data_IF_374620888587
#
_entry.id   IF_374620888587
#
_cell.length_a   1.000
_cell.length_b   1.000
_cell.length_c   1.000
_cell.angle_alpha   90.00
_cell.angle_beta   90.00
_cell.angle_gamma   90.00
#
_symmetry.space_group_name_H-M   'P 1'
#
loop_
_entity.id
_entity.type
_entity.pdbx_description
1 polymer ?
#
# COMPACT_ATOMS: atom_id res chain seq x y z
N UNK A 1 -8.41 -21.07 50.14
CA UNK A 1 -8.39 -20.25 48.43
C UNK A 1 -6.74 -19.66 48.44
N UNK A 2 -6.12 -19.82 47.75
CA UNK A 2 -4.59 -19.03 47.56
C UNK A 2 -4.96 -17.88 47.29
N UNK A 3 -4.54 -16.55 47.96
CA UNK A 3 -4.82 -15.23 46.77
C UNK A 3 -4.13 -15.17 45.79
N UNK A 4 -4.76 -14.71 44.88
CA UNK A 4 -3.99 -14.67 43.32
C UNK A 4 -2.80 -13.94 43.46
N UNK A 5 -1.83 -14.01 43.37
CA UNK A 5 -0.47 -12.76 43.39
C UNK A 5 -1.42 -11.69 42.09
N UNK A 6 -0.68 -10.22 42.87
CA UNK A 6 -1.10 -8.89 41.85
C UNK A 6 -0.40 -9.25 40.32
N UNK A 7 -1.29 -9.79 39.74
CA UNK A 7 -0.65 -9.35 38.27
C UNK A 7 0.10 -8.01 37.75
N UNK A 8 1.48 -8.24 37.94
CA UNK A 8 1.87 -6.93 37.41
C UNK A 8 0.98 -6.22 35.85
N UNK A 9 1.03 -5.36 36.01
CA UNK A 9 0.19 -3.91 35.12
C UNK A 9 0.91 -4.94 33.72
N UNK A 10 0.30 -4.75 32.58
CA UNK A 10 1.07 -5.36 31.49
C UNK A 10 1.23 -3.80 31.01
N UNK A 11 2.18 -2.94 30.96
CA UNK A 11 2.19 -1.50 30.60
C UNK A 11 2.09 -1.69 28.99
N UNK A 12 0.21 -1.29 28.43
CA UNK A 12 0.14 -1.25 27.23
C UNK A 12 0.91 -0.29 26.99
N UNK A 13 2.10 -0.18 26.11
CA UNK A 13 2.69 0.72 25.31
C UNK A 13 1.87 1.57 24.32
N UNK A 14 1.38 2.82 25.02
CA UNK A 14 0.71 4.05 24.42
C UNK A 14 1.05 3.63 22.80
N UNK A 15 -0.10 3.49 21.90
CA UNK A 15 0.45 4.03 20.92
C UNK A 15 0.86 5.36 19.90
N UNK A 16 2.26 5.52 20.65
CA UNK A 16 2.65 6.45 19.97
C UNK A 16 3.01 7.04 18.70
N UNK A 17 2.37 6.99 17.54
CA UNK A 17 2.52 6.56 16.12
C UNK A 17 1.40 7.92 15.50
N UNK A 18 2.22 8.59 14.84
CA UNK A 18 1.17 9.46 14.05
C UNK A 18 0.14 9.48 13.51
N UNK A 19 -0.99 9.49 13.95
CA UNK A 19 -2.41 9.28 13.29
C UNK A 19 -2.73 10.39 11.80
N UNK A 20 -2.69 10.13 10.69
CA UNK A 20 -2.89 11.20 9.71
C UNK A 20 -4.12 11.61 10.34
N UNK A 21 -4.17 13.06 9.71
CA UNK A 21 -5.14 14.08 9.81
C UNK A 21 -6.46 13.21 9.18
N UNK A 22 -7.40 13.48 9.67
CA UNK A 22 -9.20 12.49 9.74
C UNK A 22 -9.36 13.26 8.21
N UNK A 23 -9.40 14.53 7.96
CA UNK A 23 -10.07 15.16 6.94
C UNK A 23 -9.33 14.61 5.43
N UNK A 24 -7.77 14.12 5.50
CA UNK A 24 -6.94 13.26 4.61
C UNK A 24 -7.89 12.25 4.21
N UNK A 25 -7.98 11.10 5.14
CA UNK A 25 -8.54 9.74 5.19
C UNK A 25 -10.23 9.88 4.44
N UNK A 26 -10.76 10.60 5.04
CA UNK A 26 -12.07 11.16 4.29
C UNK A 26 -11.68 11.35 3.47
N UNK A 27 -11.28 12.32 2.83
CA UNK A 27 -10.89 13.05 1.32
C UNK A 27 -10.30 11.56 0.59
N UNK A 28 -9.81 11.10 0.80
CA UNK A 28 -9.08 10.36 0.06
C UNK A 28 -10.26 8.59 0.01
N UNK A 29 -11.01 8.30 0.75
CA UNK A 29 -12.00 7.73 0.44
C UNK A 29 -13.36 7.77 -0.15
N UNK A 30 -13.61 9.28 -0.06
CA UNK A 30 -14.06 10.07 -1.34
C UNK A 30 -13.85 10.07 -2.37
N UNK A 31 -12.55 10.29 -3.01
CA UNK A 31 -11.92 10.19 -3.98
C UNK A 31 -11.98 9.05 -4.92
N UNK A 32 -12.04 7.48 -3.72
CA UNK A 32 -11.90 6.28 -3.65
C UNK A 32 -13.28 5.40 -4.19
N UNK A 33 -14.54 6.02 -3.56
CA UNK A 33 -15.92 6.29 -3.99
C UNK A 33 -16.37 6.58 -5.52
N UNK A 34 -15.70 7.96 -5.86
CA UNK A 34 -16.28 8.78 -6.62
C UNK A 34 -15.69 8.00 -7.98
N UNK A 35 -14.26 7.24 -8.07
CA UNK A 35 -13.36 6.51 -8.81
C UNK A 35 -14.68 5.20 -9.57
N UNK A 36 -14.75 4.76 -8.04
CA UNK A 36 -16.11 3.20 -8.22
C UNK A 36 -16.84 3.52 -9.26
N UNK A 37 -17.79 4.75 -8.54
CA UNK A 37 -18.89 4.88 -9.07
C UNK A 37 -18.97 5.37 -10.51
N UNK A 38 -17.77 6.08 -10.91
CA UNK A 38 -17.51 6.62 -12.31
C UNK A 38 -17.43 5.14 -12.98
N UNK A 39 -16.71 3.75 -12.78
CA UNK A 39 -16.75 2.69 -13.52
C UNK A 39 -17.85 2.33 -13.75
N UNK A 40 -18.73 2.05 -12.16
CA UNK A 40 -20.15 1.80 -12.60
C UNK A 40 -21.04 2.39 -13.66
N UNK A 41 -21.42 3.68 -13.56
CA UNK A 41 -22.07 4.61 -14.08
C UNK A 41 -21.88 4.84 -15.64
N UNK A 42 -20.68 4.87 -15.72
CA UNK A 42 -20.16 5.37 -17.40
C UNK A 42 -20.15 3.98 -18.05
N UNK A 43 -20.69 4.18 -19.28
CA UNK A 43 -20.51 3.21 -20.14
C UNK A 43 -19.05 2.65 -20.91
N UNK A 44 -19.02 1.83 -21.56
CA UNK A 44 -18.04 0.97 -21.94
C UNK A 44 -17.58 1.77 -23.74
N UNK A 45 -15.91 1.71 -23.75
CA UNK A 45 -15.98 1.87 -25.19
C UNK A 45 -15.67 3.75 -25.35
N UNK A 46 -15.64 4.25 -24.01
CA UNK A 46 -15.00 5.47 -24.16
C UNK A 46 -13.47 5.90 -24.06
N UNK A 47 -12.87 6.40 -24.70
CA UNK A 47 -11.68 6.54 -25.15
C UNK A 47 -10.96 7.40 -23.69
N UNK A 48 -11.43 8.66 -23.52
CA UNK A 48 -11.08 9.31 -22.74
C UNK A 48 -11.10 8.15 -20.89
N UNK A 49 -11.74 7.38 -20.57
CA UNK A 49 -11.61 6.17 -19.90
C UNK A 49 -10.62 5.51 -19.48
N UNK A 50 -9.60 4.96 -20.90
CA UNK A 50 -8.61 4.50 -21.30
C UNK A 50 -7.59 5.21 -20.43
N UNK A 51 -7.29 6.61 -21.14
CA UNK A 51 -6.44 7.85 -20.47
C UNK A 51 -6.75 7.89 -18.95
N UNK A 52 -7.62 8.01 -18.42
CA UNK A 52 -8.36 8.61 -16.94
C UNK A 52 -7.87 6.94 -16.30
N UNK A 53 -8.08 6.06 -16.51
CA UNK A 53 -7.53 4.77 -16.20
C UNK A 53 -6.18 4.34 -15.85
N UNK A 54 -5.20 4.81 -17.06
CA UNK A 54 -3.73 4.93 -17.05
C UNK A 54 -3.20 5.93 -16.16
N UNK A 55 -3.48 7.38 -15.97
CA UNK A 55 -3.43 8.13 -15.10
C UNK A 55 -3.77 7.90 -13.83
N UNK A 56 -4.76 7.26 -13.44
CA UNK A 56 -5.45 6.66 -11.60
C UNK A 56 -4.23 5.38 -11.50
N UNK A 57 -3.88 4.80 -12.25
CA UNK A 57 -2.87 3.81 -12.15
C UNK A 57 -1.52 4.47 -12.01
N UNK A 58 -1.21 5.19 -12.92
CA UNK A 58 0.23 5.40 -12.94
C UNK A 58 0.25 6.46 -10.96
N UNK A 59 -0.82 7.30 -10.78
CA UNK A 59 -0.68 7.84 -10.22
C UNK A 59 -1.09 7.21 -8.29
N UNK A 60 -1.45 6.22 -8.76
CA UNK A 60 -1.46 4.87 -7.50
C UNK A 60 0.03 3.94 -7.80
N UNK A 61 0.70 4.21 -8.71
CA UNK A 61 1.38 3.11 -8.47
C UNK A 61 2.61 4.22 -7.73
N UNK A 62 3.27 5.41 -8.07
CA UNK A 62 3.74 6.84 -7.84
C UNK A 62 3.54 6.67 -6.20
N UNK A 63 2.32 6.71 -5.75
CA UNK A 63 1.97 6.57 -3.98
C UNK A 63 2.45 5.34 -3.05
N UNK A 64 2.31 4.13 -4.15
CA UNK A 64 2.52 3.28 -3.46
C UNK A 64 4.38 2.57 -3.14
N UNK A 65 4.80 2.90 -4.59
CA UNK A 65 6.45 3.69 -4.54
C UNK A 65 6.80 4.40 -3.23
N UNK A 66 6.26 5.81 -3.63
CA UNK A 66 6.61 6.61 -2.70
C UNK A 66 6.35 5.50 -0.92
N UNK A 67 5.69 4.99 -0.98
CA UNK A 67 5.33 4.57 0.84
C UNK A 67 6.13 3.20 1.02
N UNK A 68 6.62 2.58 -0.14
CA UNK A 68 7.40 1.34 -0.01
C UNK A 68 9.17 2.14 0.27
N UNK A 69 9.17 3.42 -0.58
CA UNK A 69 10.40 4.05 -0.01
C UNK A 69 10.87 4.35 1.05
N UNK A 70 9.75 5.46 1.31
CA UNK A 70 9.54 5.85 2.92
C UNK A 70 9.72 4.77 3.97
N UNK A 71 9.03 3.24 4.08
CA UNK A 71 8.97 2.42 4.56
C UNK A 71 10.42 1.80 4.66
N UNK A 72 11.13 1.92 3.83
CA UNK A 72 12.50 1.38 3.46
C UNK A 72 13.64 2.58 4.21
N UNK A 73 13.41 3.83 4.03
CA UNK A 73 13.65 4.38 4.75
C UNK A 73 14.34 3.97 5.92
N UNK A 74 12.64 4.74 6.76
CA UNK A 74 12.65 4.57 8.01
C UNK A 74 13.37 3.32 8.78
N UNK A 75 13.13 1.86 8.18
CA UNK A 75 13.95 0.98 8.76
C UNK A 75 14.86 1.10 8.23
N UNK A 76 16.21 1.64 7.55
CA UNK A 76 17.35 1.19 7.58
C UNK A 76 18.05 0.85 8.60
N UNK A 77 18.69 -0.19 7.73
CA UNK A 77 20.33 -0.76 9.02
C UNK A 77 19.09 -2.03 9.81
N UNK A 78 17.26 -2.12 9.41
CA UNK A 78 16.72 -3.11 10.00
C UNK A 78 16.23 -4.29 9.19
N UNK A 79 15.99 -5.10 9.33
CA UNK A 79 15.11 -6.35 8.56
C UNK A 79 13.79 -5.93 8.60
N UNK A 80 12.83 -5.93 7.26
CA UNK A 80 11.44 -5.85 7.29
C UNK A 80 11.32 -7.23 7.46
N UNK A 81 10.16 -7.95 8.08
CA UNK A 81 9.68 -9.36 8.10
C UNK A 81 9.01 -9.14 6.80
N UNK A 82 9.04 -10.41 6.57
CA UNK A 82 8.01 -10.80 5.18
C UNK A 82 6.29 -11.30 5.77
N UNK A 83 6.21 -11.25 7.46
CA UNK A 83 4.82 -10.99 7.54
C UNK A 83 5.00 -10.47 8.44
N UNK A 84 4.29 -9.54 8.51
CA UNK A 84 3.75 -8.93 9.91
C UNK A 84 4.34 -7.11 9.83
N UNK A 85 4.57 -6.56 10.57
CA UNK A 85 4.50 -5.63 10.52
C UNK A 85 5.94 -4.63 10.39
N UNK A 86 6.23 -3.74 10.01
CA UNK A 86 7.71 -3.97 10.44
C UNK A 86 7.98 -2.96 11.59
N UNK A 87 9.72 -3.31 11.89
CA UNK A 87 9.61 -2.95 13.08
C UNK A 87 10.03 -1.75 13.37
N UNK A 88 9.98 -0.42 12.43
CA UNK A 88 9.79 0.74 13.36
C UNK A 88 8.29 1.04 12.10
N UNK A 89 7.01 1.63 12.51
CA UNK A 89 6.03 1.68 11.88
C UNK A 89 5.47 3.62 12.77
N UNK A 90 5.94 4.31 12.16
CA UNK A 90 5.89 5.58 12.84
C UNK A 90 4.26 6.35 12.78
N UNK A 91 3.90 5.56 12.12
CA UNK A 91 2.22 6.09 12.06
C UNK A 91 1.25 4.74 11.89
N UNK A 92 -0.25 5.35 12.04
CA UNK A 92 -1.04 4.67 12.18
C UNK A 92 -1.91 4.33 11.02
N UNK A 93 -1.92 4.94 10.06
CA UNK A 93 -2.13 5.01 9.28
C UNK A 93 -1.02 5.71 7.86
N UNK A 94 -1.03 4.81 6.85
CA UNK A 94 -0.20 4.72 5.47
C UNK A 94 -1.14 5.51 4.43
N UNK A 95 -1.75 6.58 4.48
CA UNK A 95 -2.47 6.81 3.26
C UNK A 95 -1.78 6.86 2.05
N UNK A 96 -0.76 6.28 2.00
CA UNK A 96 0.03 6.38 0.38
C UNK A 96 -0.28 5.11 0.30
N UNK A 97 -0.09 4.03 0.92
CA UNK A 97 -0.06 2.38 1.01
C UNK A 97 -1.98 2.11 0.93
N UNK A 98 -2.33 2.68 1.85
CA UNK A 98 -3.59 2.65 1.98
C UNK A 98 -4.63 2.48 0.74
N UNK A 99 -4.59 3.87 -0.03
CA UNK A 99 -5.17 4.27 -1.17
C UNK A 99 -4.31 3.92 -2.20
N UNK A 100 -3.44 4.08 -2.26
CA UNK A 100 -2.23 3.63 -3.90
C UNK A 100 -2.55 1.90 -4.73
N UNK A 101 -2.31 1.31 -3.70
CA UNK A 101 -2.30 -0.08 -4.43
C UNK A 101 -4.36 0.00 -4.72
N UNK A 102 -5.01 0.00 -4.12
CA UNK A 102 -6.44 0.55 -4.46
C UNK A 102 -6.64 1.06 -5.95
N UNK A 103 -5.88 2.22 -5.90
CA UNK A 103 -6.41 2.94 -7.12
C UNK A 103 -5.53 2.35 -8.49
N UNK A 104 -4.39 1.74 -8.28
CA UNK A 104 -3.82 1.19 -9.12
C UNK A 104 -4.71 -0.71 -9.87
N UNK A 105 -4.92 -0.51 -9.01
CA UNK A 105 -5.65 -1.92 -9.03
C UNK A 105 -7.25 -1.35 -9.85
N UNK A 106 -7.88 -0.40 -9.34
CA UNK A 106 -9.03 0.18 -10.18
C UNK A 106 -8.59 0.63 -11.26
N UNK A 107 -7.52 1.89 -11.47
CA UNK A 107 -7.16 2.26 -13.00
C UNK A 107 -6.57 1.42 -14.26
N UNK A 108 -6.07 0.07 -13.76
CA UNK A 108 -5.73 -1.14 -14.62
C UNK A 108 -7.05 -1.59 -14.70
N UNK A 109 -8.03 -2.06 -13.75
CA UNK A 109 -9.40 -2.49 -14.28
C UNK A 109 -10.35 -1.75 -15.64
N UNK A 110 -10.25 -0.28 -15.10
CA UNK A 110 -10.72 0.88 -15.80
C UNK A 110 -10.40 1.07 -17.33
N UNK A 111 -8.82 1.04 -17.60
CA UNK A 111 -8.42 0.85 -18.86
C UNK A 111 -8.82 -0.37 -19.92
N UNK A 112 -8.47 -1.68 -19.01
CA UNK A 112 -8.63 -2.87 -19.29
C UNK A 112 -10.37 -2.82 -20.14
N UNK A 113 -10.83 -2.47 -19.00
CA UNK A 113 -12.73 -2.96 -19.48
C UNK A 113 -12.88 -1.75 -20.94
N UNK A 114 -12.44 -0.50 -20.72
CA UNK A 114 -12.45 0.31 -21.90
C UNK A 114 -11.73 0.40 -22.97
N UNK A 115 -10.75 -0.18 -23.03
CA UNK A 115 -10.14 -1.09 -23.75
C UNK A 115 -10.31 -2.49 -24.37
N UNK A 116 -11.66 -2.81 -24.05
CA UNK A 116 -11.66 -4.36 -24.03
C UNK A 116 -10.40 -5.43 -24.07
N UNK A 117 -9.53 -5.05 -23.19
CA UNK A 117 -8.30 -6.04 -22.95
C UNK A 117 -8.93 -7.02 -22.06
N UNK A 118 -8.90 -8.12 -22.79
CA UNK A 118 -9.17 -9.02 -21.56
C UNK A 118 -8.62 -9.69 -20.16
N UNK A 119 -9.03 -10.06 -19.37
CA UNK A 119 -8.75 -9.54 -17.58
C UNK A 119 -7.10 -10.18 -17.44
N UNK A 120 -7.10 -11.37 -18.17
CA UNK A 120 -5.71 -12.57 -18.07
C UNK A 120 -4.50 -11.66 -18.89
N UNK A 121 -4.52 -10.58 -19.03
CA UNK A 121 -3.38 -9.58 -19.37
C UNK A 121 -3.55 -8.73 -18.86
N UNK A 122 -4.57 -7.86 -17.92
CA UNK A 122 -4.39 -7.18 -17.25
C UNK A 122 -3.82 -7.93 -15.99
N UNK A 123 -4.55 -8.68 -15.38
CA UNK A 123 -3.74 -9.37 -14.12
C UNK A 123 -2.62 -9.36 -13.91
N UNK A 124 -1.88 -10.01 -14.78
CA UNK A 124 -0.09 -10.15 -14.89
C UNK A 124 0.28 -8.74 -14.31
N UNK A 125 -0.40 -7.58 -15.25
CA UNK A 125 0.35 -6.14 -14.89
C UNK A 125 -0.05 -5.41 -13.77
N UNK A 126 -1.16 -5.65 -13.05
CA UNK A 126 -1.16 -5.57 -11.65
C UNK A 126 0.08 -6.29 -10.79
N UNK A 127 -0.19 -7.90 -10.92
CA UNK A 127 0.35 -8.50 -10.23
C UNK A 127 2.53 -8.23 -10.09
N UNK A 128 2.88 -7.88 -11.17
CA UNK A 128 3.83 -7.87 -11.25
C UNK A 128 4.56 -6.13 -10.69
N UNK A 129 3.65 -4.76 -11.14
CA UNK A 129 3.83 -4.38 -10.99
C UNK A 129 3.17 -3.56 -9.27
N UNK A 130 1.82 -3.84 -8.95
CA UNK A 130 1.21 -2.93 -7.77
C UNK A 130 1.94 -4.49 -6.54
N UNK A 131 1.96 -5.23 -6.67
CA UNK A 131 2.73 -6.68 -5.70
C UNK A 131 4.30 -6.77 -6.11
N UNK A 132 4.73 -7.19 -7.49
CA UNK A 132 5.72 -8.13 -7.87
C UNK A 132 7.00 -6.73 -7.23
N UNK A 133 6.89 -5.57 -7.51
CA UNK A 133 7.63 -4.64 -7.70
C UNK A 133 8.13 -4.31 -6.06
N UNK A 134 7.19 -3.85 -5.20
CA UNK A 134 7.46 -3.80 -4.08
C UNK A 134 8.24 -4.57 -3.27
N UNK A 135 7.85 -6.42 -3.67
CA UNK A 135 8.24 -7.44 -2.70
C UNK A 135 9.90 -7.60 -3.28
N UNK A 136 9.85 -7.27 -4.95
CA UNK A 136 11.65 -6.91 -5.18
C UNK A 136 12.15 -6.31 -4.34
N UNK A 137 11.52 -4.96 -4.25
CA UNK A 137 12.47 -3.46 -3.30
C UNK A 137 12.74 -4.53 -1.60
N UNK A 138 11.85 -5.01 -1.26
CA UNK A 138 11.86 -5.22 0.14
C UNK A 138 12.50 -6.79 0.15
N UNK A 139 12.61 -7.37 -1.05
CA UNK A 139 14.31 -8.57 -1.12
C UNK A 139 15.20 -7.75 -1.17
N UNK A 140 15.45 -7.07 -2.01
CA UNK A 140 16.87 -5.98 -2.03
C UNK A 140 17.17 -4.88 -1.19
N UNK A 141 16.40 -4.40 -0.35
CA UNK A 141 16.47 -4.05 1.10
C UNK A 141 17.01 -5.19 2.04
N UNK A 142 16.07 -5.80 2.16
CA UNK A 142 16.83 -7.06 3.23
C UNK A 142 18.05 -7.59 3.19
N UNK A 143 18.64 -7.46 1.59
CA UNK A 143 19.66 -7.76 1.25
C UNK A 143 21.07 -7.21 1.17
N UNK A 144 20.26 -5.76 1.16
CA UNK A 144 21.61 -4.79 1.55
C UNK A 144 21.54 -4.83 3.38
N UNK A 145 20.92 -5.11 3.70
CA UNK A 145 20.97 -5.06 5.57
C UNK A 145 21.13 -6.40 5.75
N UNK A 146 21.76 -7.23 5.16
CA UNK A 146 22.22 -8.38 5.31
C UNK A 146 23.92 -8.45 4.96
N UNK A 147 24.50 -7.58 4.14
CA UNK A 147 25.52 -7.59 4.12
C UNK A 147 26.52 -6.26 4.66
N UNK A 148 25.49 -5.34 5.40
CA UNK A 148 25.77 -4.37 6.14
C UNK A 148 26.18 -5.18 7.60
N UNK A 149 25.55 -5.74 8.26
CA UNK A 149 25.56 -6.26 9.67
C UNK A 149 26.58 -7.54 9.22
N UNK A 150 27.83 -6.99 10.29
CA UNK A 150 29.20 -7.95 10.51
C UNK A 150 28.15 -8.97 10.79
N UNK A 151 28.18 -10.16 11.09
CA UNK A 151 27.96 -11.67 11.73
C UNK A 151 28.56 -11.31 13.15
N UNK A 152 28.18 -11.34 14.77
CA UNK A 152 29.03 -11.88 15.43
C UNK A 152 29.73 -13.01 15.59
#
# INVERSE_FOLDING_TARGET
MEPLQPMRPVDVQRDEREAAPRWKVWGARIVLVGLVLTAVLVEDGQSWMVVAGICTTAIGAALTVASTRRRMRENAGRRIPWNGRPPIEPRQVDLLDTFGFPMVVFGVAVAAKSASVPWFFALPVVCIGAVGMPLAAQAWHNYRVRRTTPTP
#
